data_IF_624876858160
#
_entry.id   IF_624876858160
#
_cell.length_a   1.000
_cell.length_b   1.000
_cell.length_c   1.000
_cell.angle_alpha   90.00
_cell.angle_beta   90.00
_cell.angle_gamma   90.00
#
_symmetry.space_group_name_H-M   'P 1'
#
loop_
_entity.id
_entity.type
_entity.pdbx_description
1 polymer ?
#
# COMPACT_ATOMS: atom_id res chain seq x y z
N UNK A 1 24.87 -3.88 19.78
CA UNK A 1 23.41 -4.02 19.75
C UNK A 1 23.30 -4.94 18.87
N UNK A 2 22.76 -6.31 19.18
CA UNK A 2 22.06 -7.13 18.66
C UNK A 2 21.11 -7.11 17.40
N UNK A 3 21.29 -7.52 16.38
CA UNK A 3 20.16 -8.32 14.85
C UNK A 3 19.51 -9.06 14.98
N UNK A 4 18.26 -8.67 15.64
CA UNK A 4 17.13 -9.96 15.96
C UNK A 4 16.52 -10.35 15.01
N UNK A 5 17.00 -9.91 13.80
CA UNK A 5 15.99 -10.18 12.93
C UNK A 5 16.13 -11.67 11.80
N UNK A 6 14.52 -12.54 11.57
CA UNK A 6 14.81 -13.83 11.23
C UNK A 6 14.10 -13.62 10.22
N UNK A 7 14.52 -14.12 8.91
CA UNK A 7 13.84 -14.40 7.72
C UNK A 7 12.58 -15.13 8.03
N UNK A 8 11.57 -15.52 7.06
CA UNK A 8 10.75 -16.40 7.08
C UNK A 8 10.99 -17.89 6.49
N UNK A 9 10.27 -18.83 6.28
CA UNK A 9 10.61 -19.73 5.35
C UNK A 9 9.36 -19.87 4.48
N UNK A 10 9.50 -19.92 3.22
CA UNK A 10 8.61 -19.48 1.86
C UNK A 10 7.27 -20.34 2.54
N UNK A 11 7.13 -21.11 3.18
CA UNK A 11 5.25 -21.70 3.51
C UNK A 11 5.19 -20.44 4.57
N UNK A 12 6.04 -19.70 5.41
CA UNK A 12 5.68 -19.24 6.87
C UNK A 12 5.28 -17.63 6.12
N UNK A 13 6.34 -17.36 5.24
CA UNK A 13 6.24 -16.30 4.32
C UNK A 13 5.14 -15.87 3.14
N UNK A 14 4.62 -17.07 2.46
CA UNK A 14 3.26 -17.08 1.72
C UNK A 14 2.03 -17.24 2.49
N UNK A 15 2.09 -17.57 4.13
CA UNK A 15 0.73 -17.74 5.03
C UNK A 15 0.55 -16.04 5.56
N UNK A 16 1.59 -15.65 5.89
CA UNK A 16 1.66 -14.12 6.56
C UNK A 16 1.57 -12.71 5.16
N UNK A 17 1.67 -13.18 4.48
CA UNK A 17 1.55 -12.36 2.88
C UNK A 17 -0.03 -12.41 2.41
N UNK A 18 -0.51 -13.95 2.75
CA UNK A 18 -2.41 -14.12 2.64
C UNK A 18 -2.91 -13.31 3.90
N UNK A 19 -2.02 -13.89 5.01
CA UNK A 19 -2.99 -13.01 6.30
C UNK A 19 -3.38 -11.57 6.11
N UNK A 20 -1.78 -11.06 5.81
CA UNK A 20 -1.84 -9.47 5.46
C UNK A 20 -2.87 -9.13 4.63
N UNK A 21 -3.27 -9.49 3.41
CA UNK A 21 -4.04 -9.50 2.20
C UNK A 21 -5.27 -9.52 2.54
N UNK A 22 -5.53 -10.46 3.59
CA UNK A 22 -6.88 -10.45 4.44
C UNK A 22 -7.62 -9.37 5.24
N UNK A 23 -6.41 -9.10 6.18
CA UNK A 23 -6.65 -8.57 6.88
C UNK A 23 -6.55 -7.17 7.23
N UNK A 24 -6.14 -6.55 5.91
CA UNK A 24 -5.66 -4.75 5.35
C UNK A 24 -6.47 -4.60 4.53
N UNK A 25 -6.77 -3.21 4.29
CA UNK A 25 -7.78 -2.61 4.18
C UNK A 25 -7.29 -2.41 2.62
N UNK A 26 -6.13 -3.31 1.75
CA UNK A 26 -5.87 -4.11 0.60
C UNK A 26 -7.17 -4.25 0.42
N UNK A 27 -8.33 -4.69 0.23
CA UNK A 27 -9.91 -5.20 -0.02
C UNK A 27 -10.69 -4.44 -0.63
N UNK A 28 -10.86 -4.31 -1.86
CA UNK A 28 -11.99 -3.39 -2.58
C UNK A 28 -12.88 -3.57 -2.09
N UNK A 29 -13.89 -2.39 -1.58
CA UNK A 29 -15.48 -2.69 -0.87
C UNK A 29 -15.90 -3.17 -1.77
N UNK A 30 -17.27 -4.04 -1.62
CA UNK A 30 -18.07 -5.03 -2.53
C UNK A 30 -19.42 -4.74 -1.85
N UNK A 31 -20.48 -4.48 -3.48
CA UNK A 31 -21.78 -4.23 -2.71
C UNK A 31 -22.16 -6.04 -3.24
N UNK A 32 -22.57 -6.78 -2.37
CA UNK A 32 -22.82 -8.06 -3.05
C UNK A 32 -21.45 -8.97 -3.84
N UNK A 33 -21.75 -9.41 -5.37
CA UNK A 33 -20.72 -9.61 -6.13
C UNK A 33 -19.57 -8.28 -6.49
N UNK A 34 -20.27 -7.42 -6.79
CA UNK A 34 -19.58 -6.58 -7.62
C UNK A 34 -18.70 -5.80 -6.75
N UNK A 35 -17.69 -5.15 -6.99
CA UNK A 35 -17.26 -3.92 -6.63
C UNK A 35 -18.00 -3.10 -6.80
N UNK A 36 -17.35 -1.82 -5.64
CA UNK A 36 -18.46 -0.63 -5.48
C UNK A 36 -18.03 -0.03 -6.10
N UNK A 37 -16.84 -0.02 -6.48
CA UNK A 37 -16.11 1.29 -7.57
C UNK A 37 -17.31 0.67 -9.03
N UNK A 38 -17.68 -0.43 -9.42
CA UNK A 38 -18.50 -0.96 -10.74
C UNK A 38 -19.94 -0.31 -10.77
N UNK A 39 -20.62 -0.55 -9.40
CA UNK A 39 -21.75 -0.54 -9.09
C UNK A 39 -22.10 1.18 -8.94
N UNK A 40 -21.22 1.56 -8.24
CA UNK A 40 -21.17 3.22 -8.22
C UNK A 40 -21.31 3.68 -9.43
N UNK A 41 -19.90 3.67 -10.45
CA UNK A 41 -19.79 3.84 -11.73
C UNK A 41 -21.27 3.98 -12.38
N UNK A 42 -22.15 2.28 -12.33
CA UNK A 42 -23.58 2.74 -13.03
C UNK A 42 -24.23 3.11 -12.79
N UNK A 43 -24.63 3.65 -11.43
CA UNK A 43 -25.43 4.93 -11.01
C UNK A 43 -25.09 6.08 -11.41
N UNK A 44 -23.65 6.36 -10.97
CA UNK A 44 -23.43 7.70 -11.59
C UNK A 44 -23.73 7.77 -12.93
N UNK A 45 -23.84 7.14 -14.03
CA UNK A 45 -24.31 6.64 -15.45
C UNK A 45 -25.62 7.00 -15.63
N UNK A 46 -26.58 6.23 -14.94
CA UNK A 46 -27.61 5.91 -15.03
C UNK A 46 -28.44 7.53 -14.46
N UNK A 47 -27.73 7.78 -13.67
CA UNK A 47 -28.58 9.04 -12.76
C UNK A 47 -27.94 10.69 -13.91
N UNK A 48 -26.69 10.10 -14.32
CA UNK A 48 -26.35 11.58 -15.39
C UNK A 48 -27.13 11.47 -16.22
N UNK A 49 -27.56 10.22 -17.06
CA UNK A 49 -28.34 10.25 -18.24
C UNK A 49 -30.16 10.94 -18.03
N UNK A 50 -29.83 10.12 -16.98
CA UNK A 50 -31.65 10.55 -16.31
C UNK A 50 -31.62 12.33 -16.62
N UNK A 51 -30.46 12.68 -15.82
CA UNK A 51 -30.81 14.15 -15.70
C UNK A 51 -30.70 15.00 -16.56
N UNK A 52 -29.99 14.39 -17.86
CA UNK A 52 -29.82 15.23 -19.27
C UNK A 52 -30.96 15.00 -19.64
N UNK A 53 -31.66 14.12 -19.90
CA UNK A 53 -33.29 13.51 -20.50
C UNK A 53 -34.32 14.85 -19.64
N UNK A 54 -34.17 14.00 -18.55
CA UNK A 54 -35.10 15.16 -17.32
C UNK A 54 -34.82 16.82 -17.37
N UNK A 55 -34.04 17.24 -16.79
CA UNK A 55 -33.74 18.94 -16.73
C UNK A 55 -32.68 19.64 -17.42
N UNK A 56 -32.57 18.94 -18.43
CA UNK A 56 -31.78 19.49 -19.92
C UNK A 56 -32.49 20.57 -20.50
N UNK A 57 -34.08 19.79 -20.79
CA UNK A 57 -34.74 20.61 -21.63
C UNK A 57 -35.20 22.23 -20.86
N UNK A 58 -35.86 21.54 -19.62
CA UNK A 58 -35.90 22.46 -18.51
C UNK A 58 -34.89 23.80 -18.54
N UNK A 59 -33.83 23.54 -18.18
CA UNK A 59 -32.55 24.70 -18.23
C UNK A 59 -32.51 24.91 -19.41
N UNK A 60 -32.63 24.31 -20.79
CA UNK A 60 -32.54 25.53 -22.17
C UNK A 60 -33.65 25.95 -22.85
N UNK A 61 -34.95 25.67 -22.13
CA UNK A 61 -36.49 26.85 -22.82
C UNK A 61 -37.26 27.13 -21.15
N UNK A 62 -36.60 27.21 -20.08
CA UNK A 62 -36.96 28.35 -18.86
C UNK A 62 -38.09 28.30 -18.31
N UNK A 63 -38.55 26.94 -18.90
CA UNK A 63 -39.90 26.72 -18.00
C UNK A 63 -39.78 26.18 -16.56
N UNK A 64 -39.81 27.08 -15.56
CA UNK A 64 -39.51 27.01 -14.37
C UNK A 64 -40.78 26.24 -13.61
N UNK A 65 -41.59 25.25 -14.37
CA UNK A 65 -42.94 24.45 -14.21
C UNK A 65 -42.46 23.45 -12.76
N UNK A 66 -40.97 22.62 -13.33
CA UNK A 66 -40.69 21.73 -12.50
C UNK A 66 -38.96 21.82 -12.32
N UNK A 67 -38.83 22.99 -11.57
CA UNK A 67 -37.78 23.12 -11.27
C UNK A 67 -36.75 22.41 -9.76
N UNK A 68 -37.94 22.24 -9.32
CA UNK A 68 -37.70 21.35 -8.13
C UNK A 68 -37.45 19.47 -8.61
N UNK A 69 -37.96 19.01 -9.51
CA UNK A 69 -37.11 17.91 -9.65
C UNK A 69 -35.99 17.92 -10.69
N UNK A 70 -35.60 19.05 -11.70
CA UNK A 70 -34.08 19.30 -11.46
C UNK A 70 -33.13 19.03 -11.19
N UNK A 71 -32.95 20.37 -9.33
CA UNK A 71 -32.39 20.25 -8.36
C UNK A 71 -32.28 18.64 -7.73
N UNK A 72 -33.22 17.91 -7.53
CA UNK A 72 -33.13 16.70 -7.37
C UNK A 72 -32.75 16.07 -7.87
N UNK A 73 -32.66 15.65 -9.36
CA UNK A 73 -31.85 15.17 -10.01
C UNK A 73 -30.53 15.62 -10.00
N UNK A 74 -29.88 16.69 -9.76
CA UNK A 74 -28.78 17.27 -9.48
C UNK A 74 -28.11 16.78 -8.10
N UNK A 75 -29.21 17.02 -7.28
CA UNK A 75 -28.37 16.37 -5.75
C UNK A 75 -28.26 14.70 -5.77
N UNK A 76 -29.11 13.95 -6.46
CA UNK A 76 -28.98 12.65 -6.57
C UNK A 76 -27.71 12.81 -7.60
N UNK A 77 -27.36 13.25 -8.54
CA UNK A 77 -26.18 13.04 -9.27
C UNK A 77 -25.41 13.37 -8.68
N UNK A 78 -24.98 14.44 -7.83
CA UNK A 78 -24.06 14.88 -7.25
C UNK A 78 -23.96 13.57 -6.00
N UNK A 79 -24.67 13.37 -5.34
CA UNK A 79 -24.66 11.74 -4.13
C UNK A 79 -24.02 10.46 -4.93
N UNK A 80 -24.38 10.64 -6.00
CA UNK A 80 -23.68 9.02 -6.63
C UNK A 80 -22.58 8.72 -7.41
N UNK A 81 -21.89 10.72 -7.70
CA UNK A 81 -20.74 11.07 -8.19
C UNK A 81 -19.82 10.81 -7.31
N UNK A 82 -19.74 11.59 -6.34
CA UNK A 82 -19.48 11.69 -4.40
C UNK A 82 -19.35 10.17 -4.39
N UNK A 83 -19.98 9.58 -4.38
CA UNK A 83 -20.08 7.86 -3.98
C UNK A 83 -18.97 7.67 -5.01
N UNK A 84 -19.07 7.19 -6.18
CA UNK A 84 -18.27 6.60 -6.94
C UNK A 84 -16.65 7.02 -6.89
N UNK A 85 -16.52 8.84 -6.94
CA UNK A 85 -15.15 8.66 -6.33
C UNK A 85 -14.42 8.52 -5.39
N UNK A 86 -15.67 8.18 -3.96
CA UNK A 86 -14.62 7.56 -2.83
C UNK A 86 -14.72 5.91 -3.21
N UNK A 87 -15.43 5.42 -3.64
CA UNK A 87 -15.30 3.96 -3.86
C UNK A 87 -14.31 3.39 -4.59
N UNK A 88 -13.57 4.63 -5.80
CA UNK A 88 -12.84 4.05 -7.12
C UNK A 88 -11.56 5.17 -6.09
N UNK A 89 -11.10 5.70 -5.39
CA UNK A 89 -9.71 6.28 -4.65
C UNK A 89 -9.39 5.08 -3.93
N UNK A 90 -11.20 4.38 -3.13
CA UNK A 90 -10.78 3.09 -2.08
C UNK A 90 -9.93 1.97 -2.78
N UNK A 91 -10.13 1.38 -3.75
CA UNK A 91 -10.00 0.92 -5.08
C UNK A 91 -8.66 0.86 -5.39
N UNK A 92 -8.46 1.94 -5.37
CA UNK A 92 -6.92 2.37 -5.98
C UNK A 92 -6.11 2.26 -4.57
N UNK A 93 -6.25 2.88 -3.55
CA UNK A 93 -5.74 3.17 -2.27
C UNK A 93 -5.51 1.29 -2.26
N UNK A 94 -6.33 0.64 -2.19
CA UNK A 94 -6.43 -1.15 -1.52
C UNK A 94 -5.28 -1.71 -2.55
N UNK A 95 -5.23 -1.25 -3.98
CA UNK A 95 -5.08 -1.69 -4.72
C UNK A 95 -3.11 -1.57 -5.01
N UNK A 96 -2.99 -0.18 -4.57
CA UNK A 96 -1.48 0.11 -4.08
C UNK A 96 -1.22 -0.68 -3.04
N UNK A 97 -1.79 -0.71 -1.46
CA UNK A 97 -1.57 -1.44 -0.70
C UNK A 97 -1.31 -2.80 -1.00
N UNK A 98 -2.43 -3.27 -1.98
CA UNK A 98 -1.86 -5.38 -2.02
C UNK A 98 -0.62 -5.47 -2.92
N UNK A 99 -0.28 -4.33 -3.48
CA UNK A 99 0.88 -4.43 -4.47
C UNK A 99 2.08 -3.71 -3.65
N UNK A 100 1.88 -2.97 -2.50
CA UNK A 100 3.35 -2.98 -1.69
C UNK A 100 3.48 -4.32 -0.70
N UNK A 101 2.40 -4.96 -0.24
CA UNK A 101 2.44 -5.87 0.63
C UNK A 101 3.07 -6.98 -0.16
N UNK A 102 2.71 -7.22 -1.62
CA UNK A 102 3.08 -8.31 -2.66
C UNK A 102 4.70 -8.15 -3.16
N UNK A 103 5.15 -6.65 -2.86
CA UNK A 103 6.74 -6.48 -3.06
C UNK A 103 7.33 -7.00 -2.05
N UNK A 104 6.87 -6.49 -0.52
CA UNK A 104 7.49 -6.45 0.85
C UNK A 104 7.77 -8.28 0.43
N UNK A 105 6.96 -9.12 0.34
CA UNK A 105 7.59 -10.21 0.60
C UNK A 105 7.69 -11.30 -1.07
N UNK A 106 8.08 -10.30 -2.04
CA UNK A 106 9.00 -10.42 -3.17
C UNK A 106 10.51 -11.28 -2.72
N UNK A 107 11.49 -11.80 -3.71
CA UNK A 107 12.33 -12.23 -3.82
C UNK A 107 13.57 -10.76 -3.69
N UNK A 108 14.56 -10.91 -2.71
CA UNK A 108 15.83 -9.36 -2.97
C UNK A 108 16.28 -9.72 -4.20
N UNK A 109 16.06 -8.49 -4.88
CA UNK A 109 16.49 -8.13 -6.31
C UNK A 109 17.98 -8.17 -6.14
N UNK A 110 18.99 -8.61 -6.57
CA UNK A 110 20.39 -8.62 -7.04
C UNK A 110 21.06 -6.94 -6.12
N UNK A 111 20.33 -5.67 -6.78
CA UNK A 111 20.63 -4.48 -5.99
C UNK A 111 20.64 -3.99 -4.58
N UNK A 112 19.44 -5.61 -3.86
CA UNK A 112 19.64 -5.35 -2.51
C UNK A 112 20.45 -6.39 -1.90
N UNK A 113 20.48 -7.67 -2.91
CA UNK A 113 21.58 -8.50 -2.37
C UNK A 113 23.23 -7.56 -2.52
N UNK A 114 22.88 -6.95 -3.21
CA UNK A 114 24.62 -6.21 -3.23
C UNK A 114 24.88 -5.42 -1.59
N UNK A 115 23.59 -4.51 -1.36
CA UNK A 115 23.83 -3.60 -0.48
C UNK A 115 23.83 -5.06 0.66
N UNK A 116 23.42 -5.90 0.74
CA UNK A 116 23.52 -7.03 2.11
C UNK A 116 24.69 -7.42 1.90
N UNK A 117 25.37 -7.42 0.99
CA UNK A 117 26.87 -7.88 1.15
C UNK A 117 27.69 -7.11 1.41
N UNK A 118 27.53 -5.78 1.04
CA UNK A 118 28.25 -4.12 1.94
C UNK A 118 28.26 -4.25 3.28
N UNK A 119 27.21 -4.54 3.79
CA UNK A 119 26.52 -4.28 5.10
C UNK A 119 27.39 -5.67 5.71
N UNK A 120 27.11 -6.64 5.88
CA UNK A 120 27.95 -7.67 6.20
C UNK A 120 29.40 -7.85 6.07
N UNK A 121 29.88 -6.98 5.61
CA UNK A 121 31.21 -6.81 5.87
C UNK A 121 31.42 -5.44 6.92
N UNK A 122 30.98 -4.75 6.99
CA UNK A 122 30.68 -3.54 8.10
C UNK A 122 29.99 -3.80 9.28
N UNK A 123 29.01 -4.71 8.96
CA UNK A 123 28.45 -4.86 10.37
C UNK A 123 28.64 -6.64 10.88
N UNK A 124 29.48 -7.07 11.92
CA UNK A 124 29.97 -8.15 11.85
C UNK A 124 28.48 -8.60 12.71
N UNK A 125 27.82 -8.07 12.90
CA UNK A 125 26.39 -8.59 13.28
C UNK A 125 25.21 -9.03 11.97
N UNK A 126 25.34 -8.05 11.21
CA UNK A 126 24.44 -8.19 10.09
C UNK A 126 25.28 -10.00 9.34
N UNK A 127 26.58 -9.57 9.30
CA UNK A 127 26.96 -11.16 8.67
C UNK A 127 27.04 -12.32 9.62
N UNK A 128 26.96 -12.44 10.74
CA UNK A 128 26.27 -13.54 11.82
C UNK A 128 24.64 -14.10 11.29
N UNK A 129 23.90 -12.85 11.53
CA UNK A 129 22.89 -13.45 10.98
C UNK A 129 22.44 -13.61 9.42
N UNK A 130 23.02 -13.32 8.35
CA UNK A 130 23.33 -13.92 7.01
C UNK A 130 23.54 -15.03 6.93
N UNK A 131 25.03 -15.56 7.74
CA UNK A 131 25.76 -16.29 7.83
C UNK A 131 24.79 -18.03 8.43
N UNK A 132 23.55 -17.77 9.29
CA UNK A 132 22.56 -18.33 10.16
C UNK A 132 21.57 -18.63 8.97
N UNK A 133 21.31 -17.34 8.30
CA UNK A 133 19.91 -17.41 7.13
C UNK A 133 20.50 -18.18 6.06
N UNK A 134 21.53 -18.44 5.38
CA UNK A 134 22.56 -19.26 4.69
C UNK A 134 22.48 -20.62 5.05
N UNK A 135 22.77 -20.94 6.17
CA UNK A 135 22.97 -22.23 6.75
C UNK A 135 21.40 -23.19 6.77
N UNK A 136 20.34 -21.92 6.88
CA UNK A 136 19.17 -22.76 7.01
C UNK A 136 18.62 -22.23 5.49
N UNK A 137 18.81 -22.12 4.72
CA UNK A 137 19.20 -21.96 3.15
C UNK A 137 17.39 -20.94 2.82
N UNK A 138 17.34 -20.04 3.90
CA UNK A 138 16.05 -19.22 3.92
C UNK A 138 16.33 -18.59 2.81
N UNK A 139 15.18 -17.97 2.13
CA UNK A 139 15.09 -16.99 0.80
C UNK A 139 14.88 -15.60 1.36
N UNK A 140 16.14 -14.85 1.22
CA UNK A 140 15.82 -13.20 1.55
C UNK A 140 15.41 -12.97 0.46
N UNK A 141 14.39 -12.10 1.41
CA UNK A 141 13.11 -10.76 0.76
C UNK A 141 13.12 -9.44 1.35
N UNK A 142 12.95 -8.65 0.06
CA UNK A 142 12.74 -7.03 0.74
C UNK A 142 12.28 -6.35 1.69
N UNK A 143 11.51 -7.32 2.66
CA UNK A 143 11.12 -7.56 4.06
C UNK A 143 12.81 -7.37 4.59
N UNK A 144 13.21 -8.45 4.59
CA UNK A 144 14.68 -8.88 5.29
C UNK A 144 15.41 -7.74 5.50
N UNK A 145 15.62 -7.40 4.28
CA UNK A 145 16.56 -5.84 3.35
C UNK A 145 16.37 -4.60 3.95
N UNK A 146 14.59 -4.65 4.14
CA UNK A 146 14.80 -3.29 4.96
C UNK A 146 14.07 -3.28 6.30
N UNK A 147 14.35 -4.54 7.14
CA UNK A 147 15.37 -4.96 8.77
C UNK A 147 16.54 -4.31 8.54
N UNK A 148 17.49 -5.28 7.30
CA UNK A 148 18.33 -4.63 8.01
C UNK A 148 18.87 -3.25 7.58
N UNK A 149 18.70 -2.49 6.50
CA UNK A 149 18.42 -0.63 6.34
C UNK A 149 18.48 -0.61 7.81
N UNK A 150 17.04 -0.69 8.46
CA UNK A 150 16.86 -0.15 9.11
C UNK A 150 17.49 -0.12 10.71
N UNK A 151 17.65 -0.97 11.01
CA UNK A 151 18.71 -1.48 11.90
C UNK A 151 19.89 -0.66 11.47
N UNK A 152 20.59 -0.66 10.18
CA UNK A 152 22.01 0.44 9.98
C UNK A 152 21.24 1.71 10.49
N UNK A 153 20.30 2.21 10.09
CA UNK A 153 20.19 3.58 10.02
C UNK A 153 20.03 3.75 11.94
N UNK A 154 19.71 3.12 12.86
CA UNK A 154 19.35 3.19 13.77
C UNK A 154 21.03 2.96 14.86
N UNK A 155 22.12 2.29 14.04
CA UNK A 155 23.49 2.07 14.70
C UNK A 155 24.42 2.60 14.56
N UNK A 156 24.22 3.45 13.33
CA UNK A 156 24.85 4.22 12.95
C UNK A 156 25.10 5.64 13.43
N UNK A 157 24.26 6.35 14.04
CA UNK A 157 24.27 7.82 14.55
C UNK A 157 25.55 7.46 16.13
N UNK A 158 25.31 5.56 16.54
CA UNK A 158 25.94 5.60 18.01
C UNK A 158 27.49 5.58 17.69
N UNK A 159 27.52 4.97 16.36
CA UNK A 159 29.00 4.29 16.31
C UNK A 159 30.03 5.58 15.93
N UNK A 160 29.18 6.50 15.11
CA UNK A 160 29.52 8.00 14.95
C UNK A 160 29.78 8.47 16.28
N UNK A 161 28.73 8.74 17.07
CA UNK A 161 28.76 9.32 18.46
C UNK A 161 30.47 8.92 19.66
N UNK A 162 30.14 7.37 19.22
CA UNK A 162 31.34 6.68 19.88
C UNK A 162 32.72 7.12 19.20
N UNK A 163 32.58 6.96 17.96
CA UNK A 163 34.17 7.30 17.46
C UNK A 163 34.29 8.90 17.40
N UNK A 164 33.66 10.13 17.66
CA UNK A 164 33.62 11.60 18.11
C UNK A 164 34.00 11.25 19.56
N UNK A 165 33.38 10.64 20.50
CA UNK A 165 34.20 10.60 21.70
C UNK A 165 35.83 9.85 21.78
N UNK A 166 35.55 9.63 21.58
CA UNK A 166 36.67 8.32 21.40
C UNK A 166 37.81 9.42 21.10
N UNK A 167 37.67 9.98 20.39
CA UNK A 167 38.95 11.27 19.83
C UNK A 167 38.91 12.77 20.77
N UNK A 168 37.78 12.91 21.74
CA UNK A 168 37.74 13.72 22.88
C UNK A 168 38.25 13.40 23.76
N UNK A 169 38.76 12.27 23.49
CA UNK A 169 39.31 11.12 25.13
C UNK A 169 41.14 11.67 25.11
N UNK A 170 41.61 11.07 23.38
CA UNK A 170 42.80 11.17 22.82
C UNK A 170 42.93 12.80 23.10
#
# INVERSE_FOLDING_TARGET
>A
MEFTHSPLTDAAATEERRSLLRASDARPRRVGPLRQATVAAVLAFTFGAAFVVTAGPDLVHGTNEHAWLALSAVALAALCGGWFVSAHLHDSSASEAASAIRATYAEASDGELNYLVAMKGEYPEIGHAVRQWMALSLTIRTRDIRAVRAWVTRVEPLRERSRLLSKLAD
#
